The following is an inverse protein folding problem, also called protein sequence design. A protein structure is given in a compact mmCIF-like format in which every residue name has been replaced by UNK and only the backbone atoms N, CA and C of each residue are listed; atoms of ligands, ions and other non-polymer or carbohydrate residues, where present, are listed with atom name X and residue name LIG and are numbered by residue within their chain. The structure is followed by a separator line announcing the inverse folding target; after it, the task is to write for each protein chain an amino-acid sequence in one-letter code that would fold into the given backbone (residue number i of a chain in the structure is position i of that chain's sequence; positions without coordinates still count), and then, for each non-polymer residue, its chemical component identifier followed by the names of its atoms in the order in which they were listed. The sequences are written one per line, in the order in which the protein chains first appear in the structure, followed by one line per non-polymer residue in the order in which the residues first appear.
data_IF_198782720070
#
_entry.id   IF_198782720070
#
_cell.length_a   1.000
_cell.length_b   1.000
_cell.length_c   1.000
_cell.angle_alpha   90.00
_cell.angle_beta   90.00
_cell.angle_gamma   90.00
#
_symmetry.space_group_name_H-M   'P 1'
#
loop_
_entity.id
_entity.type
_entity.pdbx_description
1 polymer ?
#
# COMPACT_ATOMS: atom_id res chain seq x y z
N UNK A 1 -25.56 -5.38 -8.31
CA UNK A 1 -24.21 -5.66 -7.75
C UNK A 1 -23.63 -6.85 -7.47
N UNK A 2 -22.84 -7.37 -7.89
CA UNK A 2 -21.72 -9.03 -7.60
C UNK A 2 -21.45 -9.16 -6.66
N UNK A 3 -21.91 -9.83 -5.67
CA UNK A 3 -21.30 -10.08 -3.79
C UNK A 3 -19.61 -10.35 -4.41
N UNK A 4 -18.90 -9.51 -4.16
CA UNK A 4 -17.26 -9.88 -4.20
C UNK A 4 -16.46 -10.39 -3.13
N UNK A 5 -15.61 -11.37 -3.31
CA UNK A 5 -15.05 -11.95 -2.22
C UNK A 5 -13.73 -10.84 -1.59
N UNK A 6 -13.27 -11.11 -0.26
CA UNK A 6 -12.29 -10.12 0.19
C UNK A 6 -10.94 -10.09 -0.94
N UNK A 7 -10.69 -10.78 -1.52
CA UNK A 7 -9.86 -11.09 -2.77
C UNK A 7 -9.67 -10.28 -3.58
N UNK A 8 -11.25 -10.15 -4.18
CA UNK A 8 -11.80 -9.75 -5.59
C UNK A 8 -11.70 -7.90 -4.66
N UNK A 9 -12.18 -7.85 -3.62
CA UNK A 9 -12.54 -6.28 -2.86
C UNK A 9 -11.10 -5.49 -3.34
N UNK A 10 -9.73 -6.43 -2.74
CA UNK A 10 -8.35 -6.06 -2.99
C UNK A 10 -8.02 -5.79 -4.63
N UNK A 11 -7.78 -6.88 -5.08
CA UNK A 11 -7.29 -6.91 -6.87
C UNK A 11 -8.43 -5.72 -7.51
N UNK A 12 -9.87 -5.52 -7.39
CA UNK A 12 -10.92 -4.32 -7.53
C UNK A 12 -10.31 -3.15 -7.48
N UNK A 13 -9.69 -3.38 -5.92
CA UNK A 13 -9.33 -1.58 -4.81
C UNK A 13 -10.79 -1.11 -5.09
N UNK A 14 -11.76 -1.91 -4.78
CA UNK A 14 -13.06 -1.72 -4.45
C UNK A 14 -13.31 -0.94 -3.01
N UNK A 15 -13.17 0.90 -2.83
CA UNK A 15 -13.62 1.48 -1.81
C UNK A 15 -15.07 0.85 -1.05
N UNK A 16 -15.72 0.58 -1.47
CA UNK A 16 -17.26 0.09 -0.92
C UNK A 16 -17.11 -1.19 -0.44
N UNK A 17 -16.26 -2.35 -1.00
CA UNK A 17 -15.62 -3.23 -0.16
C UNK A 17 -15.10 -3.46 1.03
N UNK A 18 -13.98 -2.11 0.98
CA UNK A 18 -12.89 -1.69 1.73
C UNK A 18 -13.77 -1.42 3.00
N UNK A 19 -14.81 -0.59 3.03
CA UNK A 19 -15.55 0.35 4.15
C UNK A 19 -16.78 -1.03 4.60
N UNK A 20 -16.84 -1.68 3.99
CA UNK A 20 -17.94 -3.17 4.51
C UNK A 20 -17.17 -3.56 5.84
N UNK A 21 -15.95 -4.35 4.88
CA UNK A 21 -15.16 -5.40 5.60
C UNK A 21 -14.86 -4.52 6.81
N UNK A 22 -13.86 -3.09 6.99
CA UNK A 22 -13.76 -2.13 8.14
C UNK A 22 -14.92 -1.86 8.85
N UNK A 23 -16.18 -1.88 8.63
CA UNK A 23 -17.15 -1.97 9.57
C UNK A 23 -17.71 -2.87 10.20
N UNK A 24 -17.53 -4.22 9.84
CA UNK A 24 -17.54 -5.82 10.28
C UNK A 24 -16.34 -5.46 11.07
N UNK A 25 -15.23 -5.24 11.14
CA UNK A 25 -13.79 -5.49 12.25
C UNK A 25 -14.55 -4.56 13.14
N UNK A 26 -14.82 -3.03 12.99
CA UNK A 26 -14.98 -2.14 14.31
C UNK A 26 -13.74 -1.14 14.17
N UNK A 27 -14.03 -0.21 14.78
CA UNK A 27 -13.16 1.13 15.32
C UNK A 27 -12.36 0.83 15.88
N UNK A 28 -12.62 -0.08 16.52
CA UNK A 28 -11.26 -0.70 18.04
C UNK A 28 -10.04 -1.83 17.57
N UNK A 29 -10.67 -2.71 16.89
CA UNK A 29 -10.18 -3.43 16.56
C UNK A 29 -9.08 -3.03 15.23
N UNK A 30 -9.72 -2.30 14.11
CA UNK A 30 -9.13 -1.54 13.19
C UNK A 30 -7.97 -0.86 13.74
N UNK A 31 -7.93 0.15 14.90
CA UNK A 31 -7.54 1.31 15.11
C UNK A 31 -6.34 0.58 15.54
N UNK A 32 -6.63 -0.91 16.46
CA UNK A 32 -5.73 -1.36 17.20
C UNK A 32 -4.38 -2.20 16.29
N UNK A 33 -5.31 -2.56 15.12
CA UNK A 33 -3.92 -3.31 14.17
C UNK A 33 -3.34 -2.15 13.97
N UNK A 34 -3.53 -1.16 12.97
CA UNK A 34 -2.78 -0.09 12.65
C UNK A 34 -1.98 0.84 13.14
N UNK A 35 -2.40 0.74 14.66
CA UNK A 35 -1.19 1.19 15.99
C UNK A 35 -0.08 0.06 16.19
N UNK A 36 -0.44 -1.27 15.90
CA UNK A 36 0.09 -2.45 16.02
C UNK A 36 1.59 -2.52 14.76
N UNK A 37 0.86 -1.38 13.81
CA UNK A 37 1.83 -1.55 12.54
C UNK A 37 2.65 -0.34 12.56
N UNK A 38 2.37 0.20 13.44
CA UNK A 38 2.92 1.74 14.16
C UNK A 38 2.47 2.96 12.92
N UNK A 39 1.86 3.01 11.58
CA UNK A 39 1.52 3.84 10.61
C UNK A 39 1.75 5.25 11.24
N UNK A 40 1.48 5.23 12.23
CA UNK A 40 1.09 6.68 13.35
C UNK A 40 2.21 7.54 13.73
N UNK A 41 2.98 6.16 14.45
CA UNK A 41 4.23 6.43 15.49
C UNK A 41 5.44 7.31 14.18
N UNK A 42 6.38 8.11 14.71
CA UNK A 42 7.32 8.00 13.98
C UNK A 42 8.24 7.18 14.65
N UNK A 43 9.09 6.59 13.21
CA UNK A 43 10.23 6.04 13.26
C UNK A 43 10.85 6.08 13.87
N UNK A 44 11.83 5.71 14.84
CA UNK A 44 13.18 5.69 15.11
C UNK A 44 13.99 5.43 14.15
N UNK A 45 15.09 6.21 13.46
CA UNK A 45 15.78 6.37 12.45
C UNK A 45 17.07 6.83 12.25
N UNK A 46 18.15 6.17 11.68
CA UNK A 46 19.72 6.93 11.52
C UNK A 46 19.79 7.96 11.05
N UNK A 47 18.61 8.62 10.45
CA UNK A 47 18.51 10.17 9.79
C UNK A 47 17.32 11.02 10.74
N UNK A 48 17.62 12.13 11.56
CA UNK A 48 16.95 12.76 12.22
C UNK A 48 15.54 13.62 11.61
N UNK A 49 16.12 13.96 9.79
CA UNK A 49 14.95 14.58 8.98
C UNK A 49 13.84 13.69 8.92
N UNK A 50 13.25 12.85 9.57
CA UNK A 50 11.79 12.17 9.23
C UNK A 50 10.61 12.84 9.69
N UNK A 51 9.62 12.73 8.51
CA UNK A 51 8.45 13.12 8.92
C UNK A 51 7.47 12.20 9.86
N UNK A 52 6.94 13.49 10.97
CA UNK A 52 5.74 12.64 11.77
C UNK A 52 4.14 12.81 11.19
N UNK A 53 3.47 11.62 11.23
CA UNK A 53 2.21 10.96 10.75
C UNK A 53 1.67 12.75 11.81
N UNK A 54 0.43 13.48 10.93
CA UNK A 54 -0.27 13.71 11.62
C UNK A 54 -1.41 13.28 12.27
N UNK A 55 -1.96 13.46 13.86
CA UNK A 55 -2.38 12.43 14.52
C UNK A 55 -3.64 12.87 13.85
N UNK A 56 -4.18 11.58 14.17
CA UNK A 56 -5.92 11.08 13.74
C UNK A 56 -6.89 10.58 15.06
N UNK A 57 -7.44 11.13 14.85
CA UNK A 57 -8.88 10.85 15.47
C UNK A 57 -10.26 9.71 15.10
N UNK A 58 -9.88 9.04 16.02
CA UNK A 58 -11.09 7.70 15.36
C UNK A 58 -12.64 7.92 15.68
N UNK A 59 -13.36 7.42 14.91
CA UNK A 59 -14.80 7.60 15.11
C UNK A 59 -15.98 7.03 13.57
N UNK A 60 -16.68 6.62 13.56
CA UNK A 60 -17.76 5.72 12.80
C UNK A 60 -17.16 6.09 11.15
N UNK A 61 -18.20 7.61 11.31
CA UNK A 61 -17.48 8.16 9.48
C UNK A 61 -15.62 7.93 9.00
N UNK A 62 -14.75 8.39 10.13
CA UNK A 62 -13.66 7.73 9.84
C UNK A 62 -12.86 6.46 9.29
N UNK A 63 -13.39 5.70 10.23
CA UNK A 63 -13.32 4.56 9.90
C UNK A 63 -13.80 4.57 8.14
N UNK A 64 -14.92 4.61 7.61
CA UNK A 64 -14.85 4.64 6.66
C UNK A 64 -14.01 5.22 5.69
N UNK A 65 -13.41 6.28 5.89
CA UNK A 65 -12.63 6.97 4.45
C UNK A 65 -11.37 6.42 4.87
N UNK A 66 -10.52 5.95 6.86
CA UNK A 66 -9.33 5.19 6.32
C UNK A 66 -9.02 3.88 6.01
N UNK A 67 -10.69 3.51 5.41
CA UNK A 67 -10.56 1.85 5.10
C UNK A 67 -9.91 1.71 3.52
N UNK A 68 -10.10 2.62 3.11
CA UNK A 68 -9.51 3.26 1.55
C UNK A 68 -8.24 3.98 1.54
N UNK A 69 -7.73 4.43 2.40
CA UNK A 69 -6.76 5.45 2.71
C UNK A 69 -6.66 6.85 2.26
N UNK A 70 -7.75 7.50 3.02
CA UNK A 70 -8.49 8.76 2.87
C UNK A 70 -8.56 9.22 4.22
N UNK A 71 -8.14 10.80 4.57
CA UNK A 71 -7.81 11.51 5.84
C UNK A 71 -7.20 10.85 6.63
N UNK A 72 -6.00 9.71 6.53
CA UNK A 72 -4.71 9.64 7.29
C UNK A 72 -3.62 9.82 6.79
N UNK A 73 -3.05 10.24 7.32
CA UNK A 73 -1.34 10.54 6.79
C UNK A 73 -0.56 9.73 7.73
N UNK A 74 0.55 9.41 6.77
CA UNK A 74 2.02 8.51 6.96
C UNK A 74 3.11 8.58 6.58
N UNK A 75 4.26 8.32 6.52
CA UNK A 75 5.19 8.75 6.14
C UNK A 75 5.67 7.43 4.51
N UNK A 76 6.29 8.26 3.51
CA UNK A 76 6.87 6.96 2.38
C UNK A 76 8.09 5.27 3.90
N UNK A 77 8.38 5.53 4.71
CA UNK A 77 9.32 5.18 5.13
C UNK A 77 8.54 4.04 6.39
N UNK A 78 7.49 4.67 6.84
CA UNK A 78 6.10 3.97 7.57
C UNK A 78 5.26 3.08 6.71
N UNK A 79 5.49 3.54 5.16
CA UNK A 79 4.31 2.72 4.62
C UNK A 79 5.02 1.56 4.08
N UNK A 80 6.46 1.80 3.40
CA UNK A 80 7.20 0.76 2.89
C UNK A 80 7.38 -0.35 4.43
N UNK A 81 7.66 -0.15 5.61
CA UNK A 81 7.78 -0.84 6.36
C UNK A 81 6.53 -1.45 6.76
N UNK A 82 5.62 -1.11 7.00
CA UNK A 82 4.43 -1.81 7.16
C UNK A 82 4.21 -3.11 6.06
N UNK A 83 4.59 -2.77 5.00
CA UNK A 83 4.44 -3.65 3.64
C UNK A 83 5.48 -4.89 3.85
N UNK A 84 6.92 -4.45 4.44
CA UNK A 84 7.94 -5.49 4.70
C UNK A 84 7.30 -5.85 5.52
N UNK A 85 6.95 -6.11 6.87
CA UNK A 85 5.88 -6.79 7.78
C UNK A 85 5.00 -7.81 6.92
N UNK A 86 4.34 -7.00 5.81
CA UNK A 86 3.40 -7.74 5.28
C UNK A 86 4.16 -9.25 4.24
N UNK A 87 5.30 -8.94 3.84
CA UNK A 87 6.14 -9.28 3.38
C UNK A 87 7.29 -10.66 3.67
N UNK A 88 7.40 -10.54 5.24
CA UNK A 88 8.55 -11.06 5.81
C UNK A 88 7.63 -12.06 6.87
N UNK A 89 6.49 -12.26 6.44
CA UNK A 89 5.66 -13.60 7.37
C UNK A 89 5.14 -12.92 8.70
N UNK A 90 5.22 -11.92 8.64
CA UNK A 90 4.35 -10.75 9.69
C UNK A 90 5.64 -10.02 10.91
N UNK A 91 6.89 -10.24 10.88
CA UNK A 91 7.45 -9.88 12.04
C UNK A 91 7.97 -8.53 11.63
N UNK A 92 7.67 -7.80 12.55
CA UNK A 92 8.49 -6.45 12.94
C UNK A 92 9.73 -6.50 12.12
N UNK A 93 9.77 -5.28 11.55
CA UNK A 93 11.21 -4.62 11.01
C UNK A 93 11.33 -3.40 11.84
N UNK A 94 12.82 -3.05 12.04
CA UNK A 94 13.24 -1.44 12.49
C UNK A 94 14.40 -1.32 11.39
N UNK A 95 13.59 -0.38 10.56
CA UNK A 95 13.96 0.20 9.31
C UNK A 95 15.68 0.55 9.95
N UNK A 96 16.77 0.32 8.93
CA UNK A 96 17.98 1.17 9.36
C UNK A 96 18.70 1.61 7.78
N UNK A 97 19.63 2.39 7.76
CA UNK A 97 20.74 2.43 6.78
C UNK A 97 22.20 2.26 7.10
N UNK A 98 22.53 1.98 8.46
CA UNK A 98 23.50 1.28 8.97
C UNK A 98 23.54 0.22 8.78
N UNK A 99 24.37 -0.61 8.34
CA UNK A 99 24.79 -1.94 8.33
C UNK A 99 25.14 -2.47 9.82
N UNK A 100 24.28 -2.77 10.55
CA UNK A 100 24.75 -3.49 11.72
C UNK A 100 25.05 -5.14 11.75
N UNK A 101 26.02 -5.70 12.15
CA UNK A 101 26.51 -7.09 12.55
C UNK A 101 24.72 -7.92 12.64
N UNK A 102 24.80 -8.95 12.47
CA UNK A 102 23.76 -9.64 12.37
C UNK A 102 23.84 -9.96 13.93
N UNK A 103 23.25 -9.20 15.07
CA UNK A 103 23.01 -9.17 16.14
C UNK A 103 21.67 -10.74 16.00
N UNK A 104 22.02 -11.76 16.52
CA UNK A 104 20.79 -12.40 17.22
C UNK A 104 20.07 -12.34 18.32
N UNK A 105 19.11 -11.12 17.79
CA UNK A 105 18.24 -10.85 18.33
C UNK A 105 17.08 -12.20 18.30
N UNK A 106 17.08 -12.19 19.80
CA UNK A 106 16.31 -13.33 20.01
C UNK A 106 14.99 -13.43 20.53
N UNK A 107 13.86 -12.79 19.48
CA UNK A 107 12.73 -12.62 19.90
C UNK A 107 12.30 -11.86 18.73
N UNK A 108 12.11 -11.76 17.11
CA UNK A 108 11.58 -10.79 16.39
C UNK A 108 9.65 -10.84 16.55
N UNK A 109 9.14 -9.92 17.27
CA UNK A 109 8.08 -9.98 17.64
C UNK A 109 7.28 -9.91 16.17
N UNK A 110 6.21 -11.60 16.34
CA UNK A 110 5.60 -11.10 15.34
C UNK A 110 4.61 -10.46 15.01
N UNK A 111 3.95 -9.69 14.40
CA UNK A 111 2.61 -8.47 14.04
C UNK A 111 1.26 -9.14 13.68
N UNK A 112 1.71 -10.07 12.72
CA UNK A 112 0.17 -11.05 12.13
C UNK A 112 1.02 -12.41 12.11
N UNK A 113 0.13 -13.46 11.42
CA UNK A 113 0.26 -14.56 11.49
C UNK A 113 0.97 -15.14 10.19
N UNK A 114 2.19 -15.72 9.98
CA UNK A 114 2.75 -16.27 8.75
C UNK A 114 1.97 -16.60 7.78
N UNK A 115 0.99 -17.46 7.88
CA UNK A 115 -0.50 -17.70 6.60
C UNK A 115 -1.18 -16.36 6.51
N UNK A 116 -1.60 -15.46 6.99
CA UNK A 116 -2.30 -14.02 7.19
C UNK A 116 -1.04 -13.23 5.90
N UNK A 117 0.41 -13.46 5.94
CA UNK A 117 1.35 -12.96 5.52
C UNK A 117 1.56 -13.67 4.24
N UNK A 118 1.55 -14.96 4.10
CA UNK A 118 1.15 -15.47 2.62
C UNK A 118 -0.05 -15.26 2.31
N UNK A 119 -1.14 -15.26 2.33
CA UNK A 119 -2.54 -14.90 2.10
C UNK A 119 -2.30 -13.61 1.05
N UNK A 120 -2.22 -12.84 1.97
CA UNK A 120 -1.86 -10.97 1.52
C UNK A 120 -0.62 -11.29 0.47
N UNK A 121 0.41 -11.66 0.48
CA UNK A 121 1.30 -11.87 -0.41
C UNK A 121 0.45 -12.90 -2.03
N UNK A 122 0.18 -13.62 -1.92
CA UNK A 122 -0.82 -14.26 -2.70
C UNK A 122 -2.01 -13.34 -3.23
N UNK A 123 -2.49 -12.31 -2.61
CA UNK A 123 -3.47 -11.69 -3.41
C UNK A 123 -3.19 -10.55 -4.02
N UNK A 124 -2.11 -9.60 -3.11
CA UNK A 124 -1.27 -8.64 -3.63
C UNK A 124 -0.33 -8.94 -5.28
N UNK A 125 0.09 -10.26 -5.41
CA UNK A 125 0.55 -10.92 -6.68
C UNK A 125 -0.66 -10.89 -7.93
N UNK A 126 -1.88 -11.10 -7.23
CA UNK A 126 -3.49 -11.26 -8.00
C UNK A 126 -3.45 -9.81 -8.49
N UNK A 127 -3.48 -8.87 -7.67
CA UNK A 127 -3.35 -7.58 -8.15
C UNK A 127 -2.51 -6.99 -9.38
N UNK A 128 -1.27 -7.62 -9.48
CA UNK A 128 -0.40 -7.43 -10.17
C UNK A 128 -0.80 -8.66 -11.73
N UNK A 129 -1.38 -9.79 -11.40
CA UNK A 129 -1.26 -10.46 -12.41
C UNK A 129 -2.51 -10.72 -12.96
N UNK A 130 -3.57 -10.20 -12.09
CA UNK A 130 -5.00 -10.96 -12.84
C UNK A 130 -5.04 -9.70 -13.91
N UNK A 131 -5.50 -10.31 -14.87
CA UNK A 131 -6.45 -9.12 -16.12
C UNK A 131 -7.59 -8.09 -15.38
N UNK A 132 -8.14 -8.08 -14.64
CA UNK A 132 -8.49 -6.99 -13.12
C UNK A 132 -8.07 -6.25 -12.16
N UNK A 133 -6.73 -6.48 -11.93
CA UNK A 133 -6.25 -5.85 -11.13
C UNK A 133 -5.68 -4.90 -11.53
N UNK A 134 -5.69 -3.71 -10.70
CA UNK A 134 -4.93 -2.44 -10.82
C UNK A 134 -3.76 -1.70 -11.17
N UNK A 135 -3.28 -2.85 -11.37
CA UNK A 135 -1.41 -2.92 -11.20
C UNK A 135 -0.84 -3.72 -12.43
N UNK A 136 -2.18 -4.34 -13.37
CA UNK A 136 -1.47 -5.48 -14.20
C UNK A 136 -0.32 -4.80 -15.23
N UNK A 137 -0.20 -3.95 -15.17
CA UNK A 137 1.29 -3.06 -16.07
C UNK A 137 2.81 -3.04 -15.70
N UNK A 138 2.39 -3.53 -14.18
CA UNK A 138 3.35 -3.69 -13.56
C UNK A 138 4.06 -5.66 -13.11
N UNK A 139 3.30 -6.25 -14.19
CA UNK A 139 3.65 -7.94 -14.25
C UNK A 139 5.00 -7.87 -15.00
N UNK A 140 6.30 -7.92 -14.63
CA UNK A 140 7.28 -8.10 -15.66
C UNK A 140 8.01 -9.28 -14.87
N UNK A 141 8.25 -9.96 -16.05
CA UNK A 141 8.32 -11.56 -16.37
C UNK A 141 10.12 -11.51 -15.83
N UNK A 142 9.96 -12.53 -14.67
CA UNK A 142 11.26 -12.73 -13.95
C UNK A 142 11.06 -11.73 -12.68
N UNK A 143 10.66 -11.41 -12.54
CA UNK A 143 10.53 -10.77 -11.02
C UNK A 143 9.68 -10.74 -10.36
N UNK A 144 8.57 -11.90 -10.47
CA UNK A 144 6.97 -11.92 -9.91
C UNK A 144 6.86 -10.78 -8.63
N UNK A 145 6.22 -9.88 -9.57
CA UNK A 145 6.14 -8.41 -8.86
C UNK A 145 4.55 -8.61 -8.14
N UNK A 146 4.48 -8.90 -6.95
CA UNK A 146 3.21 -8.06 -6.07
C UNK A 146 3.09 -6.85 -5.24
N UNK A 147 1.88 -6.18 -5.60
CA UNK A 147 1.68 -4.93 -5.44
C UNK A 147 0.56 -4.32 -5.20
N UNK A 148 0.48 -3.20 -4.62
CA UNK A 148 -1.03 -2.63 -4.68
C UNK A 148 -0.96 -0.83 -5.09
N UNK A 149 -1.70 -0.50 -5.89
CA UNK A 149 -2.08 0.98 -6.44
C UNK A 149 -2.61 1.92 -5.00
N UNK A 150 -2.67 3.06 -4.82
CA UNK A 150 -3.22 4.36 -4.69
C UNK A 150 -3.43 5.33 -5.29
N UNK A 151 -4.39 5.96 -5.55
CA UNK A 151 -4.75 7.20 -5.63
C UNK A 151 -5.41 7.59 -5.05
N UNK A 152 -5.04 9.38 -4.22
CA UNK A 152 -5.74 10.22 -3.30
C UNK A 152 -5.71 11.53 -3.87
N UNK A 153 -6.70 12.01 -3.68
CA UNK A 153 -6.54 13.59 -3.66
C UNK A 153 -5.72 14.15 -2.47
N UNK A 154 -5.48 15.20 -2.93
CA UNK A 154 -4.36 15.92 -2.37
C UNK A 154 -5.44 17.14 -1.32
N UNK A 155 -5.03 17.43 -0.01
CA UNK A 155 -6.01 18.57 0.37
C UNK A 155 -5.18 19.77 1.02
N UNK A 156 -5.86 20.46 0.99
CA UNK A 156 -5.18 22.09 0.95
C UNK A 156 -5.93 22.51 1.86
N UNK A 157 -5.54 23.18 2.98
CA UNK A 157 -6.10 23.73 4.41
C UNK A 157 -7.84 23.21 4.30
N UNK A 158 -7.95 21.54 4.14
CA UNK A 158 -8.72 20.88 5.00
C UNK A 158 -9.70 20.63 3.65
N UNK A 159 -9.46 21.39 2.33
CA UNK A 159 -10.38 20.81 1.26
C UNK A 159 -10.13 20.14 0.25
N UNK A 160 -10.41 18.83 -0.32
CA UNK A 160 -9.99 17.81 -1.33
C UNK A 160 -10.12 19.15 -2.44
N UNK A 161 -9.00 19.12 -3.47
CA UNK A 161 -8.32 19.03 -4.52
C UNK A 161 -8.44 18.20 -5.57
N UNK A 162 -8.26 18.87 -7.21
CA UNK A 162 -8.30 17.96 -8.03
C UNK A 162 -6.89 17.23 -8.36
N UNK A 163 -5.81 17.62 -7.46
CA UNK A 163 -4.58 17.30 -7.41
C UNK A 163 -4.30 15.92 -7.29
N UNK A 164 -3.63 15.05 -7.79
CA UNK A 164 -3.71 13.76 -7.74
C UNK A 164 -2.50 13.49 -6.82
N UNK A 165 -1.80 12.38 -5.76
CA UNK A 165 -1.03 11.89 -5.61
C UNK A 165 -1.37 10.16 -5.51
N UNK A 166 -0.16 9.78 -6.74
CA UNK A 166 -0.60 8.34 -7.23
C UNK A 166 0.64 7.70 -6.40
N UNK A 167 0.15 6.43 -5.33
CA UNK A 167 1.48 5.68 -5.33
C UNK A 167 1.44 4.10 -5.62
N UNK A 168 2.54 3.25 -5.78
CA UNK A 168 2.43 2.37 -5.81
C UNK A 168 3.69 1.43 -4.68
N UNK A 169 2.92 0.44 -4.34
CA UNK A 169 3.96 -0.33 -3.22
C UNK A 169 4.20 -1.66 -3.73
N UNK A 170 5.29 -2.31 -4.13
CA UNK A 170 5.63 -3.43 -4.56
C UNK A 170 5.95 -4.21 -3.58
N UNK A 171 5.98 -5.87 -3.87
CA UNK A 171 7.22 -6.62 -2.97
C UNK A 171 7.72 -7.77 -4.27
N UNK A 172 8.56 -7.86 -4.00
CA UNK A 172 9.10 -9.05 -4.73
C UNK A 172 10.46 -9.80 -4.88
N UNK A 173 10.70 -10.95 -5.24
CA UNK A 173 9.54 -11.61 -5.78
C UNK A 173 8.66 -12.21 -4.35
N UNK A 174 7.03 -11.94 -5.19
CA UNK A 174 6.04 -12.49 -4.26
C UNK A 174 6.08 -13.77 -3.49
N UNK A 175 6.78 -14.70 -4.10
CA UNK A 175 7.15 -16.15 -3.13
C UNK A 175 7.73 -15.65 -2.14
N UNK A 176 8.83 -15.18 -1.89
CA UNK A 176 9.82 -14.78 -0.73
C UNK A 176 10.20 -13.79 -0.83
N UNK A 177 9.69 -12.67 -0.57
CA UNK A 177 9.95 -10.85 -0.76
C UNK A 177 10.87 -10.53 -0.17
N UNK A 178 12.13 -9.88 -0.89
CA UNK A 178 13.31 -9.54 -0.38
C UNK A 178 13.49 -8.24 -0.49
N UNK A 179 12.67 -7.37 -1.75
CA UNK A 179 12.77 -6.19 -1.49
C UNK A 179 10.92 -5.32 -1.57
N UNK A 180 11.27 -4.33 -0.89
CA UNK A 180 9.74 -3.58 -1.06
C UNK A 180 10.32 -2.43 -1.83
N UNK A 181 9.59 -1.91 -2.96
CA UNK A 181 9.50 -0.81 -3.75
C UNK A 181 8.62 0.32 -3.11
N UNK A 182 8.48 1.26 -3.09
CA UNK A 182 7.57 2.14 -2.79
C UNK A 182 7.39 3.00 -4.14
N UNK A 183 7.18 3.47 -5.08
CA UNK A 183 7.18 4.63 -5.99
C UNK A 183 6.08 5.22 -5.84
N UNK A 184 5.99 6.90 -5.79
CA UNK A 184 5.18 8.18 -5.41
C UNK A 184 5.23 9.11 -7.06
N UNK A 185 4.19 9.42 -7.40
CA UNK A 185 3.82 9.82 -8.13
C UNK A 185 3.12 11.89 -7.34
N UNK A 186 3.64 12.38 -7.38
CA UNK A 186 2.92 13.79 -6.84
C UNK A 186 2.57 14.89 -8.21
N UNK A 187 1.00 15.18 -7.85
CA UNK A 187 0.82 15.79 -9.11
C UNK A 187 0.94 15.29 -10.39
N UNK A 188 0.87 14.15 -10.57
CA UNK A 188 1.36 13.77 -12.46
C UNK A 188 0.94 14.33 -12.93
N UNK A 189 1.20 15.40 -14.20
CA UNK A 189 0.37 15.67 -15.44
C UNK A 189 0.49 14.60 -16.61
N UNK A 190 -0.51 14.49 -17.17
CA UNK A 190 -1.31 13.81 -18.43
C UNK A 190 0.15 13.78 -19.61
N UNK A 191 0.77 13.10 -20.34
CA UNK A 191 1.77 13.45 -21.38
C UNK A 191 1.03 12.82 -22.35
N UNK A 192 -0.08 13.33 -23.35
CA UNK A 192 -0.84 13.14 -24.31
C UNK A 192 0.55 12.80 -25.55
N UNK A 193 1.37 13.64 -25.43
CA UNK A 193 2.28 13.47 -26.97
C UNK A 193 3.08 11.91 -26.72
N UNK A 194 3.05 11.21 -25.09
CA UNK A 194 3.88 10.16 -25.12
C UNK A 194 3.36 8.98 -25.37
N UNK A 195 4.01 7.82 -25.80
CA UNK A 195 3.38 6.50 -26.89
C UNK A 195 4.38 5.74 -25.80
N UNK A 196 3.63 4.79 -24.70
CA UNK A 196 4.73 3.90 -24.52
C UNK A 196 4.12 2.80 -24.98
N UNK A 197 5.15 2.10 -25.43
CA UNK A 197 5.27 0.62 -26.18
C UNK A 197 6.10 -0.35 -25.40
N UNK A 198 4.98 -1.50 -24.90
CA UNK A 198 4.85 -2.39 -24.26
C UNK A 198 5.81 -3.57 -24.77
N UNK A 199 6.85 -4.76 -24.59
CA UNK A 199 7.41 -5.63 -24.89
C UNK A 199 6.57 -6.95 -26.37
N UNK A 200 5.15 -6.64 -25.55
CA UNK A 200 4.39 -7.07 -26.45
C UNK A 200 3.27 -6.51 -27.27
N UNK A 201 4.18 -5.67 -28.07
CA UNK A 201 3.52 -4.27 -28.97
C UNK A 201 2.54 -3.62 -28.84
N UNK A 202 2.11 -3.68 -27.33
CA UNK A 202 0.66 -3.06 -27.47
C UNK A 202 1.31 -1.51 -26.56
N UNK A 203 0.53 -0.80 -27.31
CA UNK A 203 0.50 0.82 -27.11
C UNK A 203 -0.26 1.65 -26.66
N UNK A 204 0.18 1.89 -25.58
CA UNK A 204 -0.58 3.09 -24.27
C UNK A 204 0.03 4.69 -24.28
N UNK A 205 -0.77 5.10 -25.52
CA UNK A 205 -1.37 7.00 -25.36
C UNK A 205 -1.26 7.11 -23.85
N UNK A 206 -0.87 8.48 -23.57
CA UNK A 206 -0.81 9.11 -22.24
C UNK A 206 -2.12 9.72 -22.00
N UNK A 207 -3.24 9.21 -22.46
CA UNK A 207 -4.61 9.96 -22.87
C UNK A 207 -4.72 10.68 -20.94
N UNK A 208 -5.09 11.92 -20.99
CA UNK A 208 -6.17 11.43 -19.57
C UNK A 208 -7.15 10.92 -19.64
N UNK A 209 -7.14 9.62 -18.69
CA UNK A 209 -8.26 8.94 -17.85
C UNK A 209 -9.22 9.38 -17.12
N UNK A 210 -10.27 9.58 -17.64
CA UNK A 210 -11.34 9.89 -17.31
C UNK A 210 -11.44 9.45 -16.00
N UNK A 211 -11.39 8.96 -14.70
CA UNK A 211 -11.57 8.45 -13.53
C UNK A 211 -12.91 9.02 -13.20
N UNK A 212 -14.23 8.75 -13.78
CA UNK A 212 -15.29 8.72 -13.14
C UNK A 212 -15.50 7.86 -11.80
#
# INVERSE_FOLDING_TARGET
PKDLSAEQILIRSSNIGAIRIAQKIGVEKYEKFLNTLELFKKIDFDIEEIGTPLPFRWGKCKLATASFGHGITTTPLQLARAYAILGNGGYKIEPTIIKKEARLSNQKKQIISYETSLTINSILRKVVSNKEGTANFADIDGYNVAGKTGTALKSINGVYTKKKFNTFVSLFPSQKPKYVLLTILDEPQPAPEFIYEFPNGYKHKGEKRNTS
#
